data_IF_285358357498
#
_entry.id   IF_285358357498
#
_cell.length_a   1.000
_cell.length_b   1.000
_cell.length_c   1.000
_cell.angle_alpha   90.00
_cell.angle_beta   90.00
_cell.angle_gamma   90.00
#
_symmetry.space_group_name_H-M   'P 1'
#
loop_
_entity.id
_entity.type
_entity.pdbx_description
1 polymer ?
#
# COMPACT_ATOMS: atom_id res chain seq x y z
N UNK A 1 1.96 -21.22 -11.19
CA UNK A 1 0.92 -20.67 -11.24
C UNK A 1 0.38 -19.06 -12.07
N UNK A 2 -0.79 -18.94 -12.09
CA UNK A 2 -1.29 -17.77 -13.07
C UNK A 2 -1.02 -16.20 -12.43
N UNK A 3 -0.57 -15.02 -13.02
CA UNK A 3 -0.71 -13.91 -12.15
C UNK A 3 -1.04 -13.41 -13.36
N UNK A 4 -2.15 -12.77 -12.89
CA UNK A 4 -2.56 -11.70 -13.52
C UNK A 4 -3.24 -10.00 -13.17
N UNK A 5 -2.63 -9.12 -14.40
CA UNK A 5 -3.34 -7.89 -13.76
C UNK A 5 -3.70 -7.32 -15.39
N UNK A 6 -4.51 -6.50 -15.29
CA UNK A 6 -5.60 -6.07 -16.56
C UNK A 6 -5.14 -5.04 -16.85
N UNK A 7 -3.72 -4.47 -16.99
CA UNK A 7 -3.60 -3.26 -17.34
C UNK A 7 -1.74 -3.52 -17.57
N UNK A 8 -0.91 -2.63 -18.43
CA UNK A 8 0.14 -2.75 -18.09
C UNK A 8 0.93 -2.08 -16.89
N UNK A 9 1.78 -2.26 -16.40
CA UNK A 9 2.12 -1.04 -15.13
C UNK A 9 3.24 -0.36 -15.60
N UNK A 10 3.19 0.80 -15.65
CA UNK A 10 4.10 1.82 -15.70
C UNK A 10 5.49 1.90 -15.16
N UNK A 11 6.60 1.49 -15.50
CA UNK A 11 7.76 1.24 -14.68
C UNK A 11 8.57 2.48 -14.33
N UNK A 12 8.05 3.55 -15.19
CA UNK A 12 8.74 5.05 -14.92
C UNK A 12 7.64 5.35 -13.71
N UNK A 13 6.60 5.14 -13.23
CA UNK A 13 6.02 5.45 -11.87
C UNK A 13 6.32 4.72 -10.70
N UNK A 14 6.83 5.34 -10.03
CA UNK A 14 7.61 5.09 -8.66
C UNK A 14 6.32 5.04 -7.37
N UNK A 15 5.24 4.64 -7.99
CA UNK A 15 3.88 4.86 -7.33
C UNK A 15 3.21 3.36 -6.75
N UNK A 16 3.62 2.98 -5.63
CA UNK A 16 3.07 1.94 -5.09
C UNK A 16 2.33 0.58 -5.74
N UNK A 17 1.08 1.57 -6.40
CA UNK A 17 0.01 0.54 -7.21
C UNK A 17 0.90 0.10 -8.41
N UNK A 18 2.13 0.30 -9.33
CA UNK A 18 2.81 0.59 -10.10
C UNK A 18 3.90 -1.04 -9.66
N UNK A 19 4.89 -0.65 -8.32
CA UNK A 19 5.62 -1.28 -8.02
C UNK A 19 5.18 -3.03 -7.60
N UNK A 20 4.09 -2.82 -6.52
CA UNK A 20 3.30 -3.84 -5.85
C UNK A 20 3.16 -5.13 -6.30
N UNK A 21 2.87 -4.78 -7.98
CA UNK A 21 2.59 -5.97 -8.80
C UNK A 21 3.70 -6.86 -9.21
N UNK A 22 5.34 -5.91 -9.54
CA UNK A 22 6.03 -6.77 -9.77
C UNK A 22 6.83 -7.49 -8.70
N UNK A 23 6.63 -6.83 -6.86
CA UNK A 23 7.23 -7.05 -5.70
C UNK A 23 6.51 -8.68 -5.77
N UNK A 24 5.30 -8.63 -6.40
CA UNK A 24 4.83 -10.14 -5.85
C UNK A 24 4.97 -11.45 -6.95
N UNK A 25 5.31 -10.49 -8.17
CA UNK A 25 5.66 -11.26 -9.25
C UNK A 25 6.99 -12.13 -8.87
N UNK A 26 7.70 -11.28 -8.53
CA UNK A 26 9.31 -11.53 -8.01
C UNK A 26 9.12 -12.52 -6.87
N UNK A 27 8.11 -11.95 -5.97
CA UNK A 27 8.36 -13.08 -4.57
C UNK A 27 7.72 -14.24 -4.97
N UNK A 28 6.73 -14.15 -5.98
CA UNK A 28 6.10 -15.98 -6.27
C UNK A 28 7.04 -16.47 -6.71
N UNK A 29 7.65 -16.38 -7.59
CA UNK A 29 9.10 -16.93 -8.28
C UNK A 29 10.31 -17.26 -7.08
N UNK A 30 10.20 -16.47 -6.50
CA UNK A 30 11.70 -16.75 -4.96
C UNK A 30 10.54 -17.65 -4.31
N UNK A 31 9.38 -17.93 -3.87
CA UNK A 31 9.65 -19.00 -3.36
C UNK A 31 8.99 -20.14 -3.81
N UNK A 32 9.40 -20.41 -5.16
CA UNK A 32 9.43 -21.47 -5.51
C UNK A 32 8.31 -21.43 -6.93
N UNK A 33 7.70 -20.83 -7.44
CA UNK A 33 6.11 -20.78 -8.27
C UNK A 33 7.29 -20.14 -9.81
N UNK A 34 7.16 -21.56 -10.91
CA UNK A 34 6.86 -21.12 -12.23
C UNK A 34 5.42 -20.09 -12.14
N UNK A 35 5.66 -19.01 -12.62
CA UNK A 35 4.58 -17.87 -12.95
C UNK A 35 4.67 -17.56 -14.64
N UNK A 36 3.31 -17.94 -14.63
CA UNK A 36 2.71 -17.52 -15.94
C UNK A 36 1.81 -16.34 -15.91
N UNK A 37 2.42 -15.19 -17.19
CA UNK A 37 1.56 -13.87 -16.96
C UNK A 37 0.46 -14.20 -18.10
N UNK A 38 -0.41 -12.83 -17.19
CA UNK A 38 -1.54 -12.17 -18.15
C UNK A 38 -1.71 -10.96 -17.56
N UNK A 39 -0.35 -10.17 -18.41
CA UNK A 39 -0.05 -8.68 -18.35
C UNK A 39 0.00 -7.95 -19.46
N UNK A 40 -0.47 -6.53 -19.30
CA UNK A 40 -0.17 -5.77 -20.73
C UNK A 40 -1.68 -4.96 -21.26
N UNK A 41 -1.49 -4.69 -22.16
CA UNK A 41 -2.76 -4.26 -22.97
C UNK A 41 -3.88 -5.31 -23.27
N UNK A 42 -4.41 -5.23 -23.85
CA UNK A 42 -6.09 -6.16 -24.15
C UNK A 42 -5.70 -7.50 -25.55
N UNK A 43 -5.05 -6.50 -26.08
CA UNK A 43 -4.47 -7.29 -27.22
C UNK A 43 -3.07 -8.88 -26.61
N UNK A 44 -2.14 -7.91 -25.66
CA UNK A 44 -1.35 -9.02 -25.69
C UNK A 44 -1.96 -10.05 -24.58
N UNK A 45 -2.66 -9.59 -23.24
CA UNK A 45 -3.80 -10.26 -22.70
C UNK A 45 -4.03 -11.52 -23.33
N UNK A 46 -4.78 -11.20 -24.73
CA UNK A 46 -5.64 -12.04 -25.40
C UNK A 46 -4.76 -13.40 -25.64
N UNK A 47 -3.68 -12.69 -26.22
CA UNK A 47 -2.78 -13.87 -26.38
C UNK A 47 -2.01 -14.89 -25.41
N UNK A 48 -1.83 -13.96 -24.35
CA UNK A 48 -0.96 -14.66 -23.37
C UNK A 48 -2.20 -15.47 -22.55
N UNK A 49 -3.28 -15.48 -22.91
CA UNK A 49 -4.59 -16.33 -22.18
C UNK A 49 -4.93 -17.18 -23.45
N UNK A 50 -4.95 -17.10 -24.52
CA UNK A 50 -4.84 -18.44 -25.46
C UNK A 50 -4.27 -19.12 -25.15
N UNK A 51 -2.67 -18.89 -25.06
CA UNK A 51 -1.66 -19.77 -24.85
C UNK A 51 -1.63 -21.01 -23.57
N UNK A 52 -2.13 -19.79 -22.56
CA UNK A 52 -2.32 -20.66 -21.11
C UNK A 52 -3.89 -21.28 -21.62
N UNK A 53 -4.74 -20.72 -21.55
CA UNK A 53 -5.97 -22.30 -22.17
C UNK A 53 -5.35 -23.54 -23.16
N UNK A 54 -4.46 -23.14 -23.75
CA UNK A 54 -3.90 -23.96 -24.92
C UNK A 54 -3.26 -25.07 -24.02
N UNK A 55 -2.40 -24.62 -22.88
CA UNK A 55 -1.34 -25.31 -21.64
C UNK A 55 -2.49 -26.18 -21.20
N UNK A 56 -3.93 -25.67 -20.43
CA UNK A 56 -4.70 -26.25 -19.68
C UNK A 56 -5.26 -27.49 -20.33
N UNK A 57 -6.16 -26.89 -21.58
CA UNK A 57 -6.62 -28.06 -21.81
C UNK A 57 -5.93 -29.36 -22.83
N UNK A 58 -4.23 -29.09 -22.71
CA UNK A 58 -3.37 -29.92 -22.92
C UNK A 58 -3.08 -30.14 -21.66
N UNK A 59 -3.39 -30.50 -20.71
CA UNK A 59 -3.14 -31.30 -19.87
C UNK A 59 -2.25 -30.80 -18.66
N UNK A 60 -1.98 -29.72 -19.18
CA UNK A 60 -0.87 -28.66 -17.65
C UNK A 60 -2.04 -28.26 -16.75
N UNK A 61 -1.27 -28.17 -15.03
CA UNK A 61 -1.97 -28.22 -13.95
C UNK A 61 -1.51 -26.78 -13.31
N UNK A 62 -2.35 -25.78 -12.97
CA UNK A 62 -2.12 -24.32 -12.45
C UNK A 62 -2.47 -24.72 -11.13
N UNK A 63 -1.88 -24.13 -10.20
CA UNK A 63 -2.26 -24.40 -8.75
C UNK A 63 -3.65 -23.43 -8.84
N UNK A 64 -3.52 -22.48 -8.87
CA UNK A 64 -4.02 -21.04 -8.66
C UNK A 64 -4.20 -19.89 -9.74
N UNK A 65 -4.82 -18.56 -9.87
CA UNK A 65 -4.57 -17.43 -10.58
C UNK A 65 -4.90 -16.51 -9.24
N UNK A 66 -3.66 -15.75 -9.16
CA UNK A 66 -3.96 -14.66 -8.51
C UNK A 66 -3.77 -13.40 -8.74
N UNK A 67 -4.77 -12.57 -9.26
CA UNK A 67 -5.15 -10.90 -9.90
C UNK A 67 -5.03 -10.13 -8.88
N UNK A 68 -4.53 -8.77 -9.50
CA UNK A 68 -4.36 -7.42 -8.97
C UNK A 68 -5.71 -6.58 -9.63
N UNK A 69 -6.09 -5.81 -8.83
CA UNK A 69 -7.26 -4.88 -9.85
C UNK A 69 -6.29 -3.94 -10.42
N UNK A 70 -6.91 -3.35 -11.35
CA UNK A 70 -6.49 -1.60 -11.17
C UNK A 70 -7.41 -1.03 -10.26
N UNK A 71 -7.01 0.80 -10.41
CA UNK A 71 -7.70 1.36 -9.82
C UNK A 71 -8.66 2.29 -10.43
N UNK A 72 -8.79 1.38 -11.80
CA UNK A 72 -9.92 1.60 -12.79
C UNK A 72 -10.53 0.55 -12.83
N UNK A 73 -11.77 0.69 -13.35
CA UNK A 73 -12.54 -0.96 -13.53
C UNK A 73 -11.98 -1.51 -14.89
N UNK A 74 -12.13 -3.06 -14.61
CA UNK A 74 -11.43 -3.77 -15.75
C UNK A 74 -11.46 -3.36 -16.66
N UNK A 75 -12.90 -3.45 -17.39
CA UNK A 75 -13.02 -3.51 -19.09
C UNK A 75 -13.05 -2.12 -18.82
N UNK A 76 -11.87 -0.65 -18.49
CA UNK A 76 -11.46 0.45 -18.95
C UNK A 76 -10.18 0.53 -18.90
N UNK A 77 -9.97 -0.36 -18.64
CA UNK A 77 -7.76 -0.41 -18.84
C UNK A 77 -6.99 0.25 -19.41
N UNK A 78 -7.36 0.03 -20.91
CA UNK A 78 -6.68 0.05 -22.29
C UNK A 78 -6.77 2.06 -21.73
N UNK A 79 -5.23 2.19 -22.38
CA UNK A 79 -4.96 3.15 -22.21
C UNK A 79 -5.76 4.37 -23.06
N UNK A 80 -6.84 3.98 -24.19
CA UNK A 80 -8.12 4.84 -24.26
C UNK A 80 -9.22 4.87 -23.68
N UNK A 81 -9.45 4.06 -22.27
CA UNK A 81 -9.96 3.84 -21.44
C UNK A 81 -11.76 3.62 -21.98
N UNK A 82 -12.17 2.81 -23.29
CA UNK A 82 -12.93 2.40 -23.80
C UNK A 82 -12.95 0.75 -23.29
N UNK A 83 -14.22 -0.33 -23.06
CA UNK A 83 -14.62 -1.34 -23.27
C UNK A 83 -14.28 -1.80 -24.50
N UNK A 84 -12.86 -2.07 -25.75
CA UNK A 84 -12.92 -2.70 -26.66
C UNK A 84 -12.94 -4.36 -26.17
N UNK A 85 -12.12 -4.69 -25.29
CA UNK A 85 -12.59 -6.06 -24.44
C UNK A 85 -13.36 -6.66 -23.70
N UNK A 86 -14.15 -6.39 -23.40
CA UNK A 86 -15.13 -6.48 -22.25
C UNK A 86 -15.47 -8.25 -21.77
N UNK A 87 -15.61 -9.09 -22.31
CA UNK A 87 -15.51 -10.47 -21.94
C UNK A 87 -14.14 -10.94 -22.21
N UNK A 88 -12.86 -9.76 -22.05
CA UNK A 88 -11.30 -10.93 -22.05
C UNK A 88 -11.30 -11.24 -21.29
N UNK A 89 -11.13 -10.37 -19.21
CA UNK A 89 -10.66 -10.81 -18.53
C UNK A 89 -11.44 -11.62 -17.99
N UNK A 90 -12.65 -11.53 -17.51
CA UNK A 90 -13.71 -12.02 -17.18
C UNK A 90 -14.00 -13.57 -17.73
N UNK A 91 -14.16 -13.62 -18.85
CA UNK A 91 -13.90 -14.88 -19.81
C UNK A 91 -13.14 -15.63 -19.26
N UNK A 92 -11.79 -15.16 -19.24
CA UNK A 92 -10.78 -15.91 -19.02
C UNK A 92 -11.05 -16.74 -17.37
N UNK A 93 -11.36 -15.79 -16.56
CA UNK A 93 -11.73 -16.11 -15.27
C UNK A 93 -13.18 -17.02 -15.07
N UNK A 94 -13.58 -17.15 -16.34
CA UNK A 94 -14.80 -18.15 -16.13
C UNK A 94 -14.51 -19.37 -16.66
N UNK A 95 -13.49 -19.27 -17.34
CA UNK A 95 -12.77 -20.29 -18.08
C UNK A 95 -11.84 -20.96 -16.82
N UNK A 96 -11.28 -20.52 -15.99
CA UNK A 96 -10.34 -21.02 -15.31
C UNK A 96 -11.40 -21.66 -13.96
N UNK A 97 -12.52 -20.91 -13.45
CA UNK A 97 -13.33 -21.82 -13.14
C UNK A 97 -14.02 -22.82 -13.21
N UNK A 98 -13.99 -23.30 -14.58
CA UNK A 98 -14.80 -24.34 -15.02
C UNK A 98 -13.59 -25.25 -14.91
N UNK A 99 -12.43 -24.90 -15.02
CA UNK A 99 -11.48 -26.35 -15.39
C UNK A 99 -10.74 -26.60 -13.35
N UNK A 100 -11.85 -25.48 -12.41
CA UNK A 100 -11.85 -25.96 -11.29
C UNK A 100 -10.14 -25.12 -10.37
N UNK A 101 -9.61 -24.40 -11.31
CA UNK A 101 -8.85 -23.36 -11.06
C UNK A 101 -8.94 -22.26 -10.01
N UNK A 102 -8.36 -22.01 -8.27
CA UNK A 102 -8.86 -21.25 -7.48
C UNK A 102 -8.86 -19.62 -8.40
N UNK A 103 -8.78 -18.65 -7.63
CA UNK A 103 -8.92 -17.76 -8.32
C UNK A 103 -8.91 -16.61 -6.93
N UNK A 104 -7.63 -15.84 -6.70
CA UNK A 104 -7.56 -14.83 -5.45
C UNK A 104 -7.87 -13.70 -6.73
N UNK A 105 -7.94 -12.50 -5.89
CA UNK A 105 -8.45 -11.23 -6.46
C UNK A 105 -8.00 -10.30 -5.62
N UNK A 106 -6.76 -9.72 -5.16
CA UNK A 106 -6.04 -8.50 -4.49
C UNK A 106 -7.18 -6.97 -5.42
N UNK A 107 -8.31 -6.65 -4.24
CA UNK A 107 -8.85 -5.41 -4.38
C UNK A 107 -7.86 -4.33 -4.06
N UNK A 108 -7.57 -3.90 -5.09
CA UNK A 108 -6.91 -2.23 -4.32
C UNK A 108 -7.77 -1.04 -4.16
N UNK A 109 -7.87 -0.05 -3.39
CA UNK A 109 -7.85 1.36 -3.73
C UNK A 109 -9.45 1.57 -4.04
N UNK A 110 -10.73 1.75 -3.55
CA UNK A 110 -11.74 2.03 -3.54
C UNK A 110 -12.38 4.04 -3.72
N UNK A 111 -10.87 4.62 -4.37
CA UNK A 111 -11.34 5.86 -4.09
C UNK A 111 -12.65 6.39 -4.55
N UNK A 112 -13.15 5.97 -5.60
CA UNK A 112 -14.58 5.80 -6.16
C UNK A 112 -15.61 6.13 -5.53
N UNK A 113 -15.82 5.10 -4.27
CA UNK A 113 -16.38 5.30 -3.72
C UNK A 113 -16.69 6.80 -2.17
N UNK A 114 -15.29 7.52 -2.69
CA UNK A 114 -15.17 8.82 -1.67
C UNK A 114 -15.45 10.01 -2.11
N UNK A 115 -15.77 11.45 -2.08
CA UNK A 115 -15.42 12.40 -2.26
C UNK A 115 -14.33 13.04 -2.89
N UNK A 116 -13.34 12.65 -2.68
CA UNK A 116 -12.30 12.83 -3.42
C UNK A 116 -11.91 12.51 -4.59
N UNK A 117 -12.89 11.77 -5.13
CA UNK A 117 -12.95 11.00 -6.68
C UNK A 117 -13.21 12.28 -7.47
N UNK A 118 -12.49 13.52 -7.74
CA UNK A 118 -12.91 14.59 -8.29
C UNK A 118 -12.92 14.33 -10.38
N UNK A 119 -14.25 13.34 -10.84
CA UNK A 119 -13.85 13.56 -12.63
C UNK A 119 -15.40 14.33 -12.70
N UNK A 120 -15.66 14.48 -14.06
CA UNK A 120 -16.40 14.98 -14.67
C UNK A 120 -18.18 14.26 -14.16
N UNK A 121 -18.93 14.46 -14.22
CA UNK A 121 -20.55 13.81 -13.29
C UNK A 121 -20.25 12.89 -14.54
N UNK A 122 -20.26 13.13 -15.26
CA UNK A 122 -20.75 12.00 -17.13
C UNK A 122 -19.62 11.22 -16.98
N UNK A 123 -18.55 11.06 -16.63
CA UNK A 123 -16.86 10.49 -16.29
C UNK A 123 -17.26 9.35 -15.20
N UNK A 124 -17.66 10.09 -13.70
CA UNK A 124 -18.26 9.36 -12.58
C UNK A 124 -19.17 8.25 -12.58
N UNK A 125 -20.43 8.92 -13.75
CA UNK A 125 -21.65 7.85 -14.33
C UNK A 125 -21.39 6.52 -14.54
N UNK A 126 -20.55 6.98 -15.41
CA UNK A 126 -20.38 5.54 -16.85
C UNK A 126 -19.26 4.89 -15.81
N UNK A 127 -17.85 5.56 -15.25
CA UNK A 127 -17.06 4.32 -14.41
C UNK A 127 -17.28 3.93 -13.06
N UNK A 128 -18.82 4.50 -12.55
CA UNK A 128 -19.31 3.88 -11.25
C UNK A 128 -20.46 2.89 -11.67
N UNK A 129 -20.81 2.89 -13.00
CA UNK A 129 -21.74 1.72 -13.34
C UNK A 129 -20.41 0.41 -13.71
N UNK A 130 -19.36 0.64 -14.02
CA UNK A 130 -18.13 -0.39 -14.87
C UNK A 130 -17.64 -0.84 -13.36
N UNK A 131 -17.53 0.00 -12.26
CA UNK A 131 -16.98 -0.33 -10.98
C UNK A 131 -18.09 -1.51 -10.03
N UNK A 132 -19.58 -1.12 -10.51
CA UNK A 132 -20.23 -2.17 -9.99
C UNK A 132 -20.69 -3.48 -10.45
N UNK A 133 -20.16 -3.46 -11.49
CA UNK A 133 -20.07 -4.32 -13.03
C UNK A 133 -18.73 -5.52 -12.14
N UNK A 134 -17.75 -4.76 -12.12
CA UNK A 134 -16.43 -5.36 -11.83
C UNK A 134 -16.74 -6.21 -10.41
N UNK A 135 -17.63 -5.67 -9.36
CA UNK A 135 -17.82 -5.89 -8.25
C UNK A 135 -19.12 -7.52 -8.44
N UNK A 136 -19.61 -7.00 -9.04
CA UNK A 136 -20.99 -8.53 -9.47
C UNK A 136 -20.47 -9.50 -10.06
N UNK A 137 -19.17 -9.01 -10.80
CA UNK A 137 -18.05 -10.42 -11.51
C UNK A 137 -17.35 -11.48 -10.41
N UNK A 138 -16.89 -10.28 -9.99
CA UNK A 138 -15.96 -10.64 -8.67
C UNK A 138 -16.76 -11.64 -7.68
N UNK A 139 -18.03 -10.77 -7.41
CA UNK A 139 -18.59 -12.10 -6.59
C UNK A 139 -19.04 -13.38 -7.21
N UNK A 140 -18.99 -13.28 -8.22
CA UNK A 140 -19.19 -14.44 -9.23
C UNK A 140 -18.48 -15.47 -9.67
N UNK A 141 -17.28 -14.84 -9.93
CA UNK A 141 -15.93 -15.63 -10.71
C UNK A 141 -14.90 -15.70 -9.73
N UNK A 142 -14.77 -15.03 -8.76
CA UNK A 142 -13.58 -14.75 -7.36
C UNK A 142 -13.73 -15.88 -6.64
N UNK A 143 -12.94 -16.83 -5.86
CA UNK A 143 -13.16 -17.48 -4.88
C UNK A 143 -12.89 -17.07 -3.52
N UNK A 144 -11.52 -16.33 -3.64
CA UNK A 144 -11.33 -15.08 -2.07
C UNK A 144 -10.43 -13.65 -2.43
N UNK A 145 -11.22 -13.09 -1.73
CA UNK A 145 -10.78 -11.06 -2.12
C UNK A 145 -9.88 -11.28 -1.26
N UNK A 146 -8.89 -10.57 -1.49
CA UNK A 146 -7.44 -10.21 -0.59
C UNK A 146 -7.59 -8.31 -0.75
N UNK A 147 -8.00 -7.97 0.43
CA UNK A 147 -7.89 -6.44 0.43
C UNK A 147 -6.43 -5.69 1.25
N UNK A 148 -6.49 -4.82 1.35
CA UNK A 148 -5.58 -4.04 2.38
C UNK A 148 -5.14 -4.01 3.39
N UNK A 149 -6.61 -4.03 4.15
CA UNK A 149 -6.94 -4.37 5.52
C UNK A 149 -8.50 -4.75 5.09
N UNK A 150 -8.37 -5.11 6.26
CA UNK A 150 -9.88 -5.92 6.92
C UNK A 150 -11.31 -4.77 6.73
N UNK A 151 -10.65 -3.93 7.02
CA UNK A 151 -11.34 -2.38 7.17
C UNK A 151 -11.91 -2.11 6.01
N UNK A 152 -11.42 -2.40 4.77
CA UNK A 152 -12.55 -2.20 3.74
C UNK A 152 -13.68 -2.80 2.65
N UNK A 153 -13.61 -3.77 3.91
CA UNK A 153 -14.94 -4.89 3.70
C UNK A 153 -16.44 -3.94 3.86
N UNK A 154 -15.66 -3.01 4.55
CA UNK A 154 -17.15 -2.11 5.20
C UNK A 154 -17.89 -1.50 4.31
N UNK A 155 -16.76 -1.26 2.94
CA UNK A 155 -16.85 -0.66 1.81
C UNK A 155 -17.46 -1.20 0.89
N UNK A 156 -17.80 -2.12 0.63
CA UNK A 156 -17.64 -2.95 -0.25
C UNK A 156 -18.55 -4.10 0.02
N UNK A 157 -19.45 -4.25 0.23
CA UNK A 157 -20.44 -5.12 1.44
C UNK A 157 -21.55 -5.73 0.18
N UNK A 158 -21.12 -5.49 -1.12
CA UNK A 158 -21.11 -6.22 -1.97
C UNK A 158 -20.71 -7.84 -2.58
N UNK A 159 -19.59 -7.85 -1.86
CA UNK A 159 -18.91 -9.05 -1.43
C UNK A 159 -18.85 -9.73 -0.67
N UNK A 160 -19.13 -9.71 0.36
CA UNK A 160 -19.05 -10.07 1.88
C UNK A 160 -19.36 -11.64 1.95
N UNK A 161 -20.20 -12.34 0.77
CA UNK A 161 -20.57 -13.91 0.70
C UNK A 161 -19.34 -14.13 0.37
N UNK A 162 -18.15 -13.86 -0.13
CA UNK A 162 -16.71 -14.38 -0.50
C UNK A 162 -16.17 -14.37 0.86
N UNK A 163 -15.10 -15.39 1.07
CA UNK A 163 -13.77 -15.35 1.57
C UNK A 163 -12.82 -13.66 1.95
N UNK A 164 -12.99 -13.27 2.48
CA UNK A 164 -12.28 -11.79 2.66
C UNK A 164 -10.96 -12.09 3.69
N UNK A 165 -9.74 -12.24 3.19
CA UNK A 165 -8.59 -11.53 3.72
C UNK A 165 -8.00 -10.33 3.38
N UNK A 166 -7.35 -10.19 4.63
CA UNK A 166 -6.25 -8.86 4.58
C UNK A 166 -4.89 -9.55 4.11
N UNK A 167 -4.53 -8.57 3.14
CA UNK A 167 -3.44 -8.67 1.97
C UNK A 167 -2.41 -7.37 2.38
N UNK A 168 -1.72 -6.85 3.23
CA UNK A 168 -1.39 -5.50 3.20
C UNK A 168 -0.30 -4.97 2.26
N UNK A 169 0.69 -4.62 1.88
CA UNK A 169 2.19 -4.62 0.76
C UNK A 169 2.64 -5.48 2.07
N UNK A 170 3.37 -5.80 1.45
CA UNK A 170 4.85 -6.21 1.83
C UNK A 170 6.44 -5.57 1.96
N UNK A 171 7.52 -6.16 2.64
CA UNK A 171 8.53 -5.22 2.54
C UNK A 171 9.52 -5.87 1.65
N UNK A 172 10.85 -5.44 1.58
CA UNK A 172 11.98 -5.97 1.20
C UNK A 172 12.29 -6.56 2.40
N UNK A 173 13.26 -7.61 2.44
CA UNK A 173 14.18 -8.65 3.83
C UNK A 173 14.88 -7.37 4.48
N UNK A 174 14.62 -7.08 5.80
CA UNK A 174 15.37 -6.74 6.64
C UNK A 174 17.26 -6.75 6.15
N UNK A 175 17.92 -6.23 5.62
CA UNK A 175 19.56 -6.97 5.46
C UNK A 175 20.06 -5.60 5.60
N UNK A 176 19.83 -4.76 6.34
CA UNK A 176 20.62 -3.57 7.08
C UNK A 176 20.98 -3.87 8.46
N UNK A 177 22.55 -3.12 8.82
CA UNK A 177 22.84 -3.32 10.09
C UNK A 177 21.95 -1.96 10.75
N UNK A 178 21.03 -2.43 11.65
CA UNK A 178 20.11 -1.39 12.29
C UNK A 178 20.81 -0.69 13.42
N UNK A 179 21.57 0.42 13.31
CA UNK A 179 21.99 1.09 14.53
C UNK A 179 20.73 1.55 15.71
N UNK A 180 21.15 0.54 17.06
CA UNK A 180 19.86 0.71 18.12
C UNK A 180 19.84 2.33 17.99
N UNK A 181 18.71 2.77 18.64
CA UNK A 181 18.47 4.20 18.88
C UNK A 181 19.86 4.74 19.66
N UNK A 182 20.66 5.70 19.87
CA UNK A 182 21.67 6.13 20.60
C UNK A 182 20.38 6.82 21.38
N UNK A 183 20.65 7.35 22.82
CA UNK A 183 20.16 8.37 23.77
C UNK A 183 20.96 9.47 22.93
N UNK A 184 20.62 10.54 22.05
CA UNK A 184 20.83 11.56 21.56
C UNK A 184 19.75 12.51 22.30
N UNK A 185 20.97 13.71 22.48
CA UNK A 185 19.78 14.63 22.51
C UNK A 185 18.86 15.11 21.61
N UNK A 186 19.21 15.47 20.43
CA UNK A 186 18.44 15.08 18.58
C UNK A 186 17.23 14.04 18.54
N UNK A 187 16.32 14.06 17.69
CA UNK A 187 15.57 13.12 17.22
C UNK A 187 15.47 13.23 16.12
N UNK A 188 15.29 12.44 15.23
CA UNK A 188 15.90 12.81 13.78
C UNK A 188 14.42 11.86 12.94
N UNK A 189 13.43 12.48 12.78
CA UNK A 189 11.80 12.12 12.38
C UNK A 189 11.91 12.21 11.01
N UNK A 190 11.33 11.08 9.94
CA UNK A 190 11.38 10.84 8.69
C UNK A 190 9.97 10.89 8.13
N UNK A 191 9.38 11.87 7.19
CA UNK A 191 8.37 11.48 6.81
C UNK A 191 8.28 11.21 5.23
N UNK A 192 8.14 10.16 4.67
CA UNK A 192 8.52 10.10 3.04
C UNK A 192 6.84 9.14 2.72
N UNK A 193 6.85 10.23 1.74
CA UNK A 193 5.14 10.31 1.12
C UNK A 193 5.08 11.46 0.13
N UNK A 194 3.82 11.22 -0.87
CA UNK A 194 3.18 11.92 -1.36
C UNK A 194 2.83 13.22 -0.26
N UNK A 195 2.43 14.56 -0.76
CA UNK A 195 1.94 15.56 -0.13
C UNK A 195 0.40 15.79 -1.00
N UNK A 196 -0.32 16.85 -0.09
CA UNK A 196 -1.82 16.74 -0.85
C UNK A 196 -2.68 17.10 0.57
N UNK A 197 -4.35 16.43 -0.25
CA UNK A 197 -5.43 16.27 0.54
C UNK A 197 -5.60 14.83 1.34
N UNK A 198 -4.85 13.77 0.35
CA UNK A 198 -5.08 12.39 1.52
C UNK A 198 -3.56 12.60 2.53
N UNK A 199 -2.71 13.28 1.80
CA UNK A 199 -1.46 13.24 2.72
C UNK A 199 -0.70 14.81 3.49
N UNK A 200 -1.87 15.43 4.51
CA UNK A 200 -2.02 16.37 4.95
C UNK A 200 -0.58 16.47 6.65
N UNK A 201 0.18 16.62 6.25
CA UNK A 201 1.07 17.23 7.58
C UNK A 201 0.79 18.06 8.33
N UNK A 202 -0.09 19.22 8.04
CA UNK A 202 -0.10 20.40 8.47
C UNK A 202 -0.03 20.58 10.04
N UNK A 203 -0.89 19.70 10.88
CA UNK A 203 -1.00 19.55 12.14
C UNK A 203 0.07 19.31 12.53
N UNK A 204 1.15 18.31 12.15
CA UNK A 204 2.10 18.06 12.57
C UNK A 204 3.25 19.05 12.29
N UNK A 205 3.48 19.69 11.35
CA UNK A 205 4.55 20.80 11.00
C UNK A 205 3.88 22.07 12.23
N UNK A 206 2.71 22.33 12.12
CA UNK A 206 2.45 23.22 13.02
C UNK A 206 2.68 23.41 15.03
N UNK A 207 2.93 21.96 15.39
CA UNK A 207 2.81 21.20 16.50
C UNK A 207 4.79 21.60 16.87
N UNK A 208 5.73 20.97 15.39
CA UNK A 208 6.91 21.31 15.13
C UNK A 208 7.33 23.00 15.73
N UNK A 209 6.65 23.52 15.03
CA UNK A 209 7.09 25.17 15.09
C UNK A 209 6.19 25.46 16.19
N UNK A 210 5.27 25.51 16.48
CA UNK A 210 4.67 25.64 18.38
C UNK A 210 5.85 25.52 19.19
N UNK A 211 6.66 23.68 18.92
CA UNK A 211 7.52 23.60 20.02
C UNK A 211 9.05 24.43 20.09
N UNK A 212 9.29 24.67 18.75
CA UNK A 212 10.62 25.64 18.89
C UNK A 212 11.74 25.44 19.31
N UNK A 213 11.60 23.16 19.17
CA UNK A 213 12.95 22.92 19.80
C UNK A 213 13.46 22.50 18.74
N UNK A 214 14.47 22.96 18.76
CA UNK A 214 15.70 22.35 17.68
C UNK A 214 16.23 21.24 17.29
N UNK A 215 16.10 20.46 19.00
CA UNK A 215 16.89 18.69 18.93
C UNK A 215 15.99 17.88 17.91
N UNK A 216 14.40 18.63 18.04
CA UNK A 216 13.92 17.35 17.31
C UNK A 216 13.81 18.29 15.04
N UNK A 217 14.42 17.40 14.90
CA UNK A 217 14.64 17.49 13.71
C UNK A 217 13.65 16.93 12.47
N UNK A 218 12.88 17.17 11.94
CA UNK A 218 11.74 16.63 11.34
C UNK A 218 12.38 17.12 9.27
N UNK A 219 12.48 15.55 8.33
CA UNK A 219 12.59 15.85 7.39
C UNK A 219 11.51 15.13 6.28
N UNK A 220 11.21 15.83 5.30
CA UNK A 220 10.26 15.35 4.36
C UNK A 220 10.49 14.97 2.81
N UNK A 221 10.57 13.77 3.21
CA UNK A 221 10.97 13.05 2.04
C UNK A 221 9.99 12.85 0.69
N UNK A 222 9.53 14.15 -0.31
CA UNK A 222 8.38 14.03 -0.89
C UNK A 222 8.82 13.68 -2.91
N UNK A 223 7.52 13.42 -3.32
CA UNK A 223 8.71 13.84 -4.87
C UNK A 223 8.16 15.49 -5.33
N UNK A 224 9.00 16.01 -6.11
CA UNK A 224 9.24 17.24 -6.31
C UNK A 224 7.73 17.67 -7.28
N UNK A 225 7.19 16.68 -7.84
CA UNK A 225 5.79 16.94 -8.25
C UNK A 225 4.69 17.19 -7.05
N UNK A 226 4.67 16.55 -6.03
CA UNK A 226 4.14 16.55 -5.00
C UNK A 226 4.24 18.03 -4.31
N UNK A 227 5.35 17.97 -4.26
CA UNK A 227 5.64 19.06 -3.62
C UNK A 227 4.97 20.58 -4.00
N UNK A 228 5.33 20.71 -5.11
CA UNK A 228 5.19 22.10 -5.96
C UNK A 228 3.31 22.11 -5.86
N UNK A 229 2.83 21.26 -5.69
CA UNK A 229 1.41 21.25 -5.61
C UNK A 229 0.62 21.88 -3.79
N UNK A 230 1.55 21.52 -3.51
CA UNK A 230 1.01 22.14 -2.09
C UNK A 230 2.13 23.42 -1.58
N UNK A 231 3.11 24.08 -2.38
CA UNK A 231 4.39 24.88 -2.06
C UNK A 231 3.80 26.28 -1.50
N UNK A 232 2.76 26.87 -1.77
CA UNK A 232 1.98 27.76 -1.05
C UNK A 232 1.78 27.51 0.45
N UNK A 233 0.80 26.32 0.66
CA UNK A 233 0.81 26.38 2.15
C UNK A 233 2.30 25.64 2.93
N UNK A 234 2.93 25.15 2.08
CA UNK A 234 3.89 24.36 3.20
C UNK A 234 5.28 25.40 3.10
N UNK A 235 5.94 26.20 2.45
CA UNK A 235 6.97 27.10 2.14
C UNK A 235 7.27 27.86 3.59
N UNK A 236 5.88 28.26 4.40
CA UNK A 236 6.19 28.89 5.51
C UNK A 236 6.93 27.72 6.73
N UNK A 237 6.96 26.87 6.84
CA UNK A 237 7.21 26.13 7.73
C UNK A 237 8.67 25.50 7.39
N UNK A 238 8.83 25.68 5.97
CA UNK A 238 10.79 25.48 5.77
C UNK A 238 11.74 26.79 6.46
N UNK A 239 11.05 27.67 6.28
CA UNK A 239 11.84 28.59 7.40
C UNK A 239 12.48 28.47 8.69
N UNK A 240 11.51 27.31 9.46
CA UNK A 240 12.42 26.65 10.81
C UNK A 240 13.33 25.79 10.57
N UNK A 241 14.75 25.87 10.99
CA UNK A 241 15.75 25.29 10.73
C UNK A 241 15.76 23.50 11.18
N UNK A 242 14.62 23.46 11.77
CA UNK A 242 14.12 22.18 12.01
C UNK A 242 13.62 21.46 11.34
N UNK A 243 12.88 21.69 10.12
CA UNK A 243 12.17 21.15 9.16
C UNK A 243 12.82 21.56 7.78
N UNK A 244 13.24 20.39 7.36
CA UNK A 244 13.83 19.72 6.31
C UNK A 244 13.62 19.36 4.91
N UNK A 245 13.40 19.80 3.62
CA UNK A 245 12.57 19.16 2.54
C UNK A 245 13.72 18.34 1.33
N UNK A 246 13.32 17.01 1.49
CA UNK A 246 14.31 15.90 0.30
C UNK A 246 13.42 16.19 -0.98
N UNK A 247 14.14 15.16 -1.96
CA UNK A 247 13.58 14.76 -3.19
C UNK A 247 14.63 13.79 -3.29
N UNK A 248 14.55 12.59 -2.49
CA UNK A 248 15.60 11.42 -2.56
C UNK A 248 14.77 10.29 -3.34
N UNK A 249 15.87 9.28 -4.05
CA UNK A 249 15.19 8.18 -4.31
C UNK A 249 16.17 6.89 -4.07
N UNK A 250 16.03 5.70 -4.26
CA UNK A 250 17.01 4.57 -4.57
C UNK A 250 17.68 4.83 -3.32
N UNK A 251 19.39 4.54 -2.98
CA UNK A 251 20.16 4.85 -2.15
C UNK A 251 20.13 5.63 -0.74
N UNK A 252 19.59 6.29 -1.45
CA UNK A 252 19.66 8.09 -0.99
C UNK A 252 18.63 7.99 0.11
N UNK A 253 17.55 7.36 -0.14
CA UNK A 253 16.16 7.32 0.61
C UNK A 253 16.53 6.08 1.88
N UNK A 254 16.75 5.09 1.30
CA UNK A 254 17.50 4.35 2.53
C UNK A 254 18.55 5.13 3.44
N UNK A 255 19.84 5.67 2.79
CA UNK A 255 20.30 6.06 3.90
C UNK A 255 19.85 7.27 5.04
N UNK A 256 18.34 8.21 4.38
CA UNK A 256 17.38 9.09 5.16
C UNK A 256 16.62 7.79 6.04
N UNK A 257 16.27 6.46 5.94
CA UNK A 257 15.67 6.09 6.99
C UNK A 257 17.12 5.21 7.69
N UNK A 258 18.49 5.02 7.44
CA UNK A 258 19.58 4.14 8.21
C UNK A 258 19.62 5.43 9.40
N UNK A 259 19.49 6.77 9.00
CA UNK A 259 19.55 7.65 9.62
C UNK A 259 18.96 9.03 10.90
N UNK A 260 17.73 8.31 10.25
CA UNK A 260 16.05 8.87 11.21
C UNK A 260 16.25 7.74 12.05
N UNK A 261 15.34 8.46 13.34
CA UNK A 261 15.59 7.25 14.51
C UNK A 261 14.03 7.74 14.79
N UNK A 262 13.14 7.77 14.15
CA UNK A 262 11.38 7.83 13.75
C UNK A 262 10.79 8.07 12.69
N UNK A 263 10.30 7.27 11.89
CA UNK A 263 9.14 7.71 10.72
C UNK A 263 7.69 8.26 10.88
N UNK A 264 7.35 8.99 10.38
CA UNK A 264 5.89 9.67 10.17
C UNK A 264 5.32 9.38 9.13
N UNK A 265 3.71 8.86 9.82
CA UNK A 265 2.88 8.44 9.63
C UNK A 265 1.64 9.47 10.06
N UNK A 266 1.80 10.30 10.63
CA UNK A 266 0.94 11.79 11.20
C UNK A 266 0.34 12.22 10.22
N UNK A 267 -0.70 11.77 9.53
CA UNK A 267 -1.57 12.39 8.30
C UNK A 267 -2.79 12.62 8.72
N UNK A 268 -3.50 13.78 8.49
CA UNK A 268 -4.77 14.02 8.43
C UNK A 268 -6.13 12.76 8.56
N UNK A 269 -6.70 12.65 9.09
CA UNK A 269 -7.21 11.48 8.88
C UNK A 269 -9.00 11.58 8.45
N UNK A 270 -8.88 10.55 7.74
CA UNK A 270 -9.96 10.50 6.48
C UNK A 270 -10.82 8.74 6.47
N UNK A 271 -11.92 9.16 5.89
CA UNK A 271 -12.73 7.55 5.73
C UNK A 271 -11.42 6.59 4.70
N UNK A 272 -11.06 7.19 3.95
CA UNK A 272 -10.20 6.43 3.25
C UNK A 272 -8.82 6.41 4.23
N UNK A 273 -8.53 6.59 5.05
CA UNK A 273 -7.49 6.07 6.30
C UNK A 273 -8.41 4.98 7.13
N UNK A 274 -8.85 5.13 7.25
CA UNK A 274 -10.01 4.07 8.42
C UNK A 274 -9.54 2.28 7.58
N UNK A 275 -8.83 2.72 6.47
CA UNK A 275 -8.38 1.34 5.58
C UNK A 275 -6.93 1.32 5.50
N UNK A 276 -6.84 2.68 4.43
CA UNK A 276 -6.01 2.06 3.78
C UNK A 276 -4.18 1.50 4.52
N UNK A 277 -3.38 0.77 3.99
CA UNK A 277 -2.18 0.42 4.28
C UNK A 277 -0.87 0.26 2.92
N UNK A 278 -0.35 1.94 3.68
CA UNK A 278 0.63 2.71 2.90
C UNK A 278 1.53 1.68 2.62
N UNK A 279 2.64 1.80 1.58
CA UNK A 279 3.86 0.49 1.16
C UNK A 279 4.59 0.97 1.90
N UNK A 280 4.81 2.99 2.57
CA UNK A 280 5.63 3.35 3.52
C UNK A 280 5.26 2.72 4.78
N UNK A 281 4.21 2.33 5.41
CA UNK A 281 4.33 1.88 6.85
C UNK A 281 5.13 0.86 6.86
N UNK A 282 5.12 -0.56 5.69
CA UNK A 282 6.41 -1.72 5.64
C UNK A 282 7.37 -1.27 5.35
N UNK A 283 8.03 -0.24 4.55
CA UNK A 283 9.09 0.23 4.33
C UNK A 283 10.15 0.69 5.59
N UNK A 284 9.34 1.18 6.51
CA UNK A 284 9.34 1.94 7.94
C UNK A 284 9.74 0.66 9.07
N UNK A 285 8.87 -0.79 8.82
CA UNK A 285 8.76 -1.69 9.62
C UNK A 285 10.34 -2.43 8.94
N UNK A 286 10.58 -2.57 8.08
CA UNK A 286 11.62 -2.92 7.43
C UNK A 286 12.94 -2.63 7.74
N UNK A 287 13.16 -0.84 7.59
CA UNK A 287 14.12 -0.42 8.77
C UNK A 287 14.01 -0.43 10.33
N UNK A 288 13.51 -1.28 10.55
CA UNK A 288 12.84 -1.22 12.25
C UNK A 288 13.07 0.28 13.43
N UNK A 289 12.10 1.18 11.96
CA UNK A 289 11.99 2.25 12.45
C UNK A 289 10.53 2.46 13.28
N UNK A 290 10.62 2.98 14.92
CA UNK A 290 9.15 3.25 15.37
C UNK A 290 8.62 4.39 14.43
N UNK A 291 7.05 4.09 14.51
CA UNK A 291 6.22 4.85 13.55
C UNK A 291 5.33 5.75 14.86
N UNK A 292 5.39 6.91 14.44
CA UNK A 292 4.51 8.06 14.81
C UNK A 292 3.17 8.03 14.01
N UNK A 293 2.01 7.17 14.42
CA UNK A 293 0.63 7.31 13.25
C UNK A 293 -0.52 7.80 14.40
N UNK A 294 -1.29 8.24 13.52
CA UNK A 294 -2.78 8.81 14.09
C UNK A 294 -3.71 7.70 14.69
N UNK A 295 -3.81 7.78 15.49
CA UNK A 295 -5.21 6.75 16.28
C UNK A 295 -6.34 6.73 15.53
N UNK A 296 -7.39 5.99 15.34
CA UNK A 296 -8.56 5.23 14.28
C UNK A 296 -8.24 5.26 13.40
N UNK A 297 -7.01 5.13 12.90
CA UNK A 297 -6.74 5.10 11.10
C UNK A 297 -5.94 3.35 11.05
N UNK A 298 -6.30 3.04 9.86
CA UNK A 298 -5.55 1.32 9.83
C UNK A 298 -4.50 1.43 10.18
N UNK A 299 -3.31 2.37 9.37
CA UNK A 299 -2.67 2.51 10.18
C UNK A 299 -1.81 2.98 11.88
N UNK A 300 -2.72 3.54 12.43
CA UNK A 300 -2.82 3.90 13.75
C UNK A 300 -3.00 2.78 14.74
N UNK A 301 -4.08 1.67 14.09
CA UNK A 301 -4.47 0.61 14.58
C UNK A 301 -3.10 -0.87 15.08
N UNK A 302 -2.64 -0.68 13.84
CA UNK A 302 -1.54 -1.79 13.08
C UNK A 302 -0.34 -1.73 14.36
N UNK A 303 -0.16 -0.33 13.97
CA UNK A 303 0.98 0.56 15.29
C UNK A 303 0.65 0.07 16.09
N UNK A 304 -0.44 -0.05 17.11
CA UNK A 304 -0.56 0.01 18.00
C UNK A 304 -0.37 -1.68 18.98
N UNK A 305 -1.35 -2.06 18.11
CA UNK A 305 -1.60 -3.63 18.26
C UNK A 305 -0.34 -4.38 17.99
N UNK A 306 0.92 -3.95 17.15
CA UNK A 306 1.92 -4.36 16.76
C UNK A 306 2.84 -3.89 17.89
N UNK A 307 2.57 -3.00 18.29
CA UNK A 307 3.65 -2.53 19.76
C UNK A 307 4.93 -2.14 18.94
N UNK A 308 4.92 -0.76 17.72
CA UNK A 308 5.77 -0.75 16.89
C UNK A 308 5.91 1.04 16.97
N UNK A 309 5.46 1.36 17.86
CA UNK A 309 5.51 2.97 17.90
C UNK A 309 4.61 3.48 18.65
N UNK A 310 3.55 4.42 18.32
CA UNK A 310 2.90 5.16 19.03
C UNK A 310 1.75 5.64 17.86
N UNK A 311 0.49 5.11 17.92
CA UNK A 311 -0.89 6.04 17.96
C UNK A 311 -1.30 6.87 18.77
N UNK A 312 -1.22 8.21 17.95
CA UNK A 312 -1.59 9.32 18.96
C UNK A 312 -3.07 10.11 18.05
N UNK A 313 -3.97 10.56 19.48
CA UNK A 313 -4.86 11.35 19.11
C UNK A 313 -4.69 12.27 17.89
N UNK A 314 -5.37 12.72 16.73
CA UNK A 314 -5.26 14.24 15.47
C UNK A 314 -5.50 15.25 16.33
N UNK A 315 -4.42 15.43 17.42
CA UNK A 315 -4.71 16.86 18.20
C UNK A 315 -2.93 17.17 18.55
N UNK A 316 -2.90 18.58 18.33
CA UNK A 316 -1.64 19.72 18.41
C UNK A 316 -1.02 19.49 19.87
N UNK A 317 -2.16 19.47 20.81
CA UNK A 317 -1.45 19.25 22.16
C UNK A 317 -1.42 17.50 22.74
N UNK A 318 -2.02 17.11 22.59
CA UNK A 318 -1.41 15.52 22.34
C UNK A 318 -0.41 15.46 21.85
N UNK A 319 0.02 15.83 20.23
CA UNK A 319 1.56 15.57 19.91
C UNK A 319 2.56 16.02 20.39
N UNK A 320 2.14 17.31 21.18
CA UNK A 320 3.18 18.32 21.70
C UNK A 320 3.64 17.36 23.35
N UNK A 321 2.96 16.75 23.60
CA UNK A 321 2.85 16.32 25.32
C UNK A 321 3.59 15.10 24.63
N UNK A 322 3.21 14.14 23.63
CA UNK A 322 4.25 13.40 22.93
C UNK A 322 5.89 13.55 22.79
N UNK A 323 5.91 14.62 21.93
CA UNK A 323 7.57 15.31 22.06
C UNK A 323 8.13 15.27 23.60
N UNK A 324 7.42 16.20 24.41
CA UNK A 324 7.95 16.49 25.65
C UNK A 324 8.42 15.11 26.33
N UNK A 325 7.70 14.65 26.33
CA UNK A 325 7.95 13.04 26.89
C UNK A 325 9.57 12.08 25.97
N UNK A 326 9.19 12.06 24.70
CA UNK A 326 10.26 11.90 23.81
C UNK A 326 11.57 12.70 24.82
N UNK A 327 11.61 14.01 24.42
CA UNK A 327 12.73 15.11 24.72
C UNK A 327 13.34 14.64 26.41
N UNK A 328 12.51 14.19 27.40
CA UNK A 328 12.24 14.06 28.70
C UNK A 328 12.61 12.39 28.74
N UNK A 329 13.42 11.61 27.96
CA UNK A 329 13.59 10.40 27.69
C UNK A 329 12.72 9.39 28.90
N UNK A 330 11.32 9.58 28.26
CA UNK A 330 10.24 9.16 29.03
C UNK A 330 9.26 7.58 28.65
N UNK A 331 9.99 7.92 27.27
CA UNK A 331 8.96 6.20 26.08
C UNK A 331 10.28 5.53 26.36
N UNK A 332 9.87 4.07 26.62
CA UNK A 332 10.39 2.90 26.19
C UNK A 332 10.55 2.50 24.69
N UNK A 333 12.01 2.50 24.04
CA UNK A 333 12.19 2.06 23.07
C UNK A 333 12.58 0.54 22.55
N UNK A 334 13.06 -0.25 23.31
CA UNK A 334 13.32 -1.47 23.93
C UNK A 334 12.47 -2.61 22.93
N UNK A 335 11.36 -2.39 23.63
CA UNK A 335 10.50 -3.27 23.43
C UNK A 335 9.77 -3.15 21.97
N UNK A 336 9.65 -2.07 21.62
CA UNK A 336 9.70 -1.98 20.23
C UNK A 336 10.79 -2.27 19.16
N UNK A 337 12.17 -2.19 19.25
CA UNK A 337 12.67 -2.64 18.39
C UNK A 337 12.99 -4.46 18.43
N UNK A 338 12.61 -4.83 19.15
CA UNK A 338 12.06 -6.24 19.19
C UNK A 338 11.00 -6.82 18.42
N UNK A 339 9.79 -5.82 18.29
CA UNK A 339 8.61 -6.28 18.05
C UNK A 339 8.98 -5.97 16.33
N UNK A 340 9.52 -4.68 16.01
CA UNK A 340 9.75 -4.63 14.82
C UNK A 340 10.77 -5.59 13.53
N UNK A 341 11.34 -5.96 14.33
CA UNK A 341 12.43 -6.82 13.82
C UNK A 341 11.64 -8.11 13.49
N UNK A 342 10.81 -8.63 14.09
CA UNK A 342 9.98 -9.55 14.19
C UNK A 342 8.94 -9.30 13.11
N UNK A 343 7.88 -8.42 13.41
CA UNK A 343 6.92 -7.87 12.19
C UNK A 343 7.56 -7.59 10.59
N UNK A 344 8.74 -7.22 10.84
CA UNK A 344 9.66 -7.08 9.31
C UNK A 344 9.85 -8.26 8.83
N UNK A 345 10.25 -9.47 9.60
CA UNK A 345 10.51 -10.77 9.09
C UNK A 345 9.31 -11.43 8.61
N UNK A 346 7.96 -11.24 9.37
CA UNK A 346 6.56 -11.29 9.09
C UNK A 346 5.90 -11.28 7.67
N UNK A 347 6.21 -9.83 7.59
CA UNK A 347 5.60 -8.87 6.27
C UNK A 347 6.62 -8.81 5.03
N UNK A 348 7.54 -10.03 5.08
CA UNK A 348 8.06 -9.75 3.41
C UNK A 348 7.17 -10.01 2.74
N UNK A 349 7.56 -9.61 0.63
CA UNK A 349 6.68 -9.63 -0.35
C UNK A 349 6.90 -11.62 -0.07
N UNK A 350 7.87 -12.07 -0.01
CA UNK A 350 7.56 -13.25 0.08
C UNK A 350 6.77 -14.21 1.04
N UNK A 351 6.45 -13.27 2.29
CA UNK A 351 5.54 -14.13 3.47
C UNK A 351 4.37 -13.65 2.70
N UNK A 352 4.03 -12.71 1.78
CA UNK A 352 2.61 -12.50 1.03
C UNK A 352 2.37 -13.27 0.29
N UNK A 353 3.28 -13.57 -0.89
CA UNK A 353 3.38 -14.69 -1.01
C UNK A 353 2.86 -15.86 -1.33
N UNK A 354 3.73 -16.26 0.11
CA UNK A 354 3.13 -18.12 0.50
C UNK A 354 1.83 -17.69 1.46
N UNK A 355 1.33 -16.77 1.63
CA UNK A 355 0.47 -16.85 2.53
C UNK A 355 -0.83 -16.98 1.19
N UNK A 356 -0.30 -15.86 0.32
CA UNK A 356 -1.83 -16.10 -1.12
C UNK A 356 -2.17 -17.51 -1.57
N UNK A 357 -0.76 -18.01 -1.87
CA UNK A 357 -0.06 -18.94 -2.10
C UNK A 357 -1.13 -20.47 -1.35
N UNK A 358 -0.71 -20.28 0.17
CA UNK A 358 -1.48 -21.30 0.75
C UNK A 358 -3.21 -20.88 1.15
N UNK A 359 -3.83 -19.89 0.86
CA UNK A 359 -5.09 -19.33 0.74
C UNK A 359 -5.89 -19.92 -0.17
N UNK A 360 -4.99 -20.25 -1.14
CA UNK A 360 -5.61 -20.14 -2.56
C UNK A 360 -5.43 -21.91 -3.15
N UNK A 361 -4.45 -22.58 -2.81
CA UNK A 361 -4.07 -23.80 -2.49
C UNK A 361 -5.10 -24.70 -1.31
N UNK A 362 -5.26 -24.55 -0.54
CA UNK A 362 -6.21 -24.75 0.40
C UNK A 362 -8.13 -24.46 0.37
N UNK A 363 -8.07 -23.63 -0.73
CA UNK A 363 -9.38 -23.48 -1.15
C UNK A 363 -10.64 -24.99 -2.16
N UNK A 364 -10.62 -25.35 -1.26
CA UNK A 364 -11.51 -26.97 -1.74
C UNK A 364 -12.50 -27.11 -1.44
#
# INVERSE_FOLDING_TARGET
>A
MIFHLPFEPDKTRLSASQIRPYKMINAFQNVGYEVALVIGSAKTRKDQIKHIKKRILNGEKFDFLYSESSTMPTMLTESHHLPTYPFLDFGFFYFLKKNKIPIGLFYRDIHWKFKHYNVSFFKKSVSTLFYKLDLFLYKKLVDVIFLPSIEMKEYILELNSLKILSLPPGSEKPNFEIGVPKKKNDLKILYVGGLGDLYNLELFLITLTKLKNKNIQFTICTRKTDYELVKEMYDQYLEFENINLVHAGGEELKNLYRTSDMCCLFVKPSQYWEFAMPVKLFEYIAFEKPIIAVKNTSVGNYVKEKNIGWAIDYDADQLSVFFKKIIHNELDYNILTDNLAKDAQANTWESRANYVANCLKNFK
#
